data_IF_500076617791
#
_entry.id   IF_500076617791
#
_cell.length_a   1.000
_cell.length_b   1.000
_cell.length_c   1.000
_cell.angle_alpha   90.00
_cell.angle_beta   90.00
_cell.angle_gamma   90.00
#
_symmetry.space_group_name_H-M   'P 1'
#
loop_
_entity.id
_entity.type
_entity.pdbx_description
1 polymer ?
#
# COMPACT_ATOMS: atom_id res chain seq x y z
N UNK A 1 0.76 4.08 16.19
CA UNK A 1 0.96 3.04 15.54
C UNK A 1 0.17 2.53 14.13
N UNK A 2 0.76 2.79 12.81
CA UNK A 2 0.41 2.65 11.41
C UNK A 2 0.51 1.60 10.76
N UNK A 3 -0.02 1.26 10.22
CA UNK A 3 -0.23 -0.08 9.40
C UNK A 3 0.26 0.24 7.91
N UNK A 4 0.90 -0.68 7.07
CA UNK A 4 1.29 -0.18 5.85
C UNK A 4 0.17 -0.15 4.74
N UNK A 5 -1.26 -0.28 4.90
CA UNK A 5 -2.11 -0.29 4.59
C UNK A 5 -2.27 1.08 5.02
N UNK A 6 -2.60 1.60 5.97
CA UNK A 6 -2.62 3.36 6.19
C UNK A 6 -2.10 4.20 5.82
N UNK A 7 -0.44 3.70 5.66
CA UNK A 7 0.35 4.33 5.06
C UNK A 7 0.11 4.49 3.24
N UNK A 8 -0.33 3.85 2.79
CA UNK A 8 -0.42 3.70 1.13
C UNK A 8 -2.07 4.46 1.25
N UNK A 9 -2.99 4.29 2.34
CA UNK A 9 -3.81 5.36 2.15
C UNK A 9 -3.56 6.77 2.11
N UNK A 10 -2.71 6.76 3.71
CA UNK A 10 -1.89 8.60 3.30
C UNK A 10 -1.66 8.91 2.02
N UNK A 11 -0.45 8.37 1.66
CA UNK A 11 0.32 8.67 0.67
C UNK A 11 -0.89 8.65 -0.83
N UNK A 12 -1.83 7.90 -1.34
CA UNK A 12 -2.59 8.20 -1.77
C UNK A 12 -3.63 9.56 -2.27
N UNK A 13 -3.76 9.77 -0.44
CA UNK A 13 -4.76 11.00 -0.19
C UNK A 13 -3.63 12.27 -0.57
N UNK A 14 -2.56 12.26 0.23
CA UNK A 14 -1.79 13.23 0.30
C UNK A 14 -1.21 13.34 -1.24
N UNK A 15 -1.01 12.93 -2.25
CA UNK A 15 -0.63 13.04 -3.47
C UNK A 15 -1.69 12.69 -4.71
N UNK A 16 -3.49 13.30 -4.11
CA UNK A 16 -3.88 13.57 -5.17
C UNK A 16 -3.90 12.25 -6.37
N UNK A 17 -4.10 10.96 -6.02
CA UNK A 17 -3.73 9.56 -6.48
C UNK A 17 -5.33 9.02 -6.67
N UNK A 18 -5.90 8.86 -7.20
CA UNK A 18 -7.22 8.34 -7.85
C UNK A 18 -6.92 6.82 -7.46
N UNK A 19 -8.39 6.78 -6.86
CA UNK A 19 -8.45 5.31 -6.51
C UNK A 19 -8.46 3.97 -7.86
N UNK A 20 -9.18 4.76 -8.80
CA UNK A 20 -9.51 4.29 -10.32
C UNK A 20 -8.09 3.51 -10.67
N UNK A 21 -7.36 4.51 -10.82
CA UNK A 21 -5.57 4.26 -11.46
C UNK A 21 -5.12 3.70 -10.46
N UNK A 22 -4.89 3.93 -9.07
CA UNK A 22 -3.93 3.54 -8.07
C UNK A 22 -4.43 1.73 -8.59
N UNK A 23 -5.95 0.97 -8.36
CA UNK A 23 -6.08 -0.23 -8.44
C UNK A 23 -5.36 -0.53 -10.04
N UNK A 24 -5.69 0.14 -10.83
CA UNK A 24 -5.51 -0.54 -12.47
C UNK A 24 -3.92 -0.55 -12.06
N UNK A 25 -2.94 0.52 -11.67
CA UNK A 25 -1.50 0.30 -11.22
C UNK A 25 -1.00 -1.06 -10.57
N UNK A 26 -2.04 -1.76 -9.68
CA UNK A 26 -1.61 -2.77 -9.16
C UNK A 26 -2.60 -3.87 -9.76
N UNK A 27 -3.60 -4.18 -10.67
CA UNK A 27 -3.97 -5.20 -11.22
C UNK A 27 -4.93 -5.53 -10.46
N UNK A 28 -5.63 -4.20 -9.88
CA UNK A 28 -6.98 -5.51 -8.87
C UNK A 28 -8.00 -4.03 -8.87
N UNK A 29 -9.09 -4.74 -8.62
CA UNK A 29 -10.42 -4.33 -9.08
C UNK A 29 -10.46 -3.04 -7.46
N UNK A 30 -11.84 -2.15 -8.03
CA UNK A 30 -11.28 -0.83 -6.68
C UNK A 30 -11.85 -1.72 -6.02
N UNK A 31 -12.70 -2.59 -5.79
CA UNK A 31 -13.60 -3.31 -4.30
C UNK A 31 -12.63 -3.72 -3.91
N UNK A 32 -11.29 -4.39 -4.54
CA UNK A 32 -10.31 -4.98 -3.69
C UNK A 32 -9.08 -3.78 -2.86
N UNK A 33 -8.90 -3.15 -3.77
CA UNK A 33 -8.41 -1.84 -3.56
C UNK A 33 -9.19 -1.13 -2.29
N UNK A 34 -10.29 -1.21 -2.29
CA UNK A 34 -11.32 0.00 -1.06
C UNK A 34 -11.35 -1.08 0.07
N UNK A 35 -11.63 -2.04 0.29
CA UNK A 35 -10.74 -3.32 1.44
C UNK A 35 -9.63 -3.07 2.10
N UNK A 36 -8.68 -3.02 0.96
CA UNK A 36 -7.14 -2.96 1.39
C UNK A 36 -6.97 -1.39 2.15
N UNK A 37 -7.72 -0.68 1.86
CA UNK A 37 -7.80 1.03 2.24
C UNK A 37 -8.43 1.17 3.82
N UNK A 38 -9.50 -0.11 4.05
CA UNK A 38 -10.11 -0.20 5.12
C UNK A 38 -9.34 -1.47 6.17
N UNK A 39 -8.27 -1.70 6.01
CA UNK A 39 -7.49 -2.54 6.72
C UNK A 39 -8.60 -4.26 6.49
N UNK A 40 -9.32 -4.32 5.56
CA UNK A 40 -10.16 -5.67 5.48
C UNK A 40 -9.43 -6.60 5.02
N UNK A 41 -8.29 -6.52 4.39
CA UNK A 41 -7.68 -7.14 3.26
C UNK A 41 -6.15 -6.46 3.21
N UNK A 42 -5.05 -7.50 3.76
CA UNK A 42 -3.52 -6.74 3.35
C UNK A 42 -3.11 -6.85 1.76
N UNK A 43 -2.24 -5.85 2.00
CA UNK A 43 -1.56 -5.85 0.43
C UNK A 43 -0.35 -6.61 0.48
N UNK A 44 -0.31 -7.15 -0.81
CA UNK A 44 0.66 -8.32 -0.73
C UNK A 44 1.68 -8.10 -1.73
N UNK A 45 2.85 -8.64 -1.43
CA UNK A 45 3.95 -8.71 -1.80
C UNK A 45 4.01 -8.16 -3.44
N UNK A 46 3.55 -8.74 -4.20
CA UNK A 46 3.53 -8.41 -5.59
C UNK A 46 3.10 -7.01 -5.74
N UNK A 47 1.93 -6.67 -5.25
CA UNK A 47 1.40 -5.42 -5.20
C UNK A 47 2.31 -4.38 -4.42
N UNK A 48 2.76 -4.52 -3.31
CA UNK A 48 4.00 -3.55 -2.80
C UNK A 48 5.10 -3.55 -3.72
N UNK A 49 5.20 -4.21 -4.35
CA UNK A 49 6.79 -4.66 -5.73
C UNK A 49 6.42 -3.32 -6.74
N UNK A 50 5.47 -3.24 -6.73
CA UNK A 50 4.78 -2.70 -8.18
C UNK A 50 4.62 -1.29 -7.55
N UNK A 51 3.98 -0.97 -6.51
CA UNK A 51 4.17 0.22 -5.40
C UNK A 51 4.85 0.91 -5.23
N UNK A 52 5.62 -0.22 -4.95
CA UNK A 52 7.49 0.82 -4.31
C UNK A 52 7.76 0.80 -6.03
N UNK A 53 8.23 0.33 -6.92
CA UNK A 53 9.17 0.53 -8.13
C UNK A 53 8.18 1.66 -8.60
N UNK A 54 6.89 1.74 -8.47
CA UNK A 54 6.63 2.62 -9.90
C UNK A 54 6.74 4.34 -8.81
N UNK A 55 6.29 4.47 -7.66
CA UNK A 55 6.71 5.67 -6.82
C UNK A 55 7.95 5.81 -6.63
N UNK A 56 9.25 4.93 -6.63
CA UNK A 56 10.26 5.25 -6.08
C UNK A 56 10.52 5.35 -4.99
N UNK A 57 10.10 4.45 -3.95
CA UNK A 57 9.28 4.24 -2.62
C UNK A 57 10.90 4.26 -1.69
N UNK A 58 11.45 4.75 -1.03
CA UNK A 58 12.38 3.91 -0.32
C UNK A 58 12.20 3.45 1.01
N UNK A 59 13.24 2.89 1.68
CA UNK A 59 12.85 2.13 3.27
C UNK A 59 12.37 3.22 4.10
N UNK A 60 12.61 4.05 3.88
CA UNK A 60 12.34 5.64 4.84
C UNK A 60 10.91 5.40 5.04
N UNK A 61 9.32 5.40 3.65
CA UNK A 61 8.61 4.89 3.43
C UNK A 61 7.85 3.70 4.09
N UNK A 62 9.12 2.87 5.04
CA UNK A 62 8.62 1.63 5.65
C UNK A 62 9.09 1.73 7.20
N UNK A 63 9.61 2.74 7.48
CA UNK A 63 10.42 2.29 8.99
C UNK A 63 9.80 2.60 9.95
N UNK A 64 8.71 3.01 10.01
CA UNK A 64 7.06 3.00 10.76
C UNK A 64 6.15 2.16 10.65
N UNK A 65 6.47 0.91 10.02
CA UNK A 65 5.43 0.39 9.68
C UNK A 65 6.00 -0.97 10.62
N UNK A 66 5.26 -1.80 11.85
CA UNK A 66 5.77 -2.57 12.55
C UNK A 66 5.60 -4.07 11.87
N UNK A 67 6.52 -4.21 10.74
CA UNK A 67 6.66 -5.79 10.45
C UNK A 67 8.40 -6.37 10.76
N UNK A 68 8.46 -6.43 12.00
CA UNK A 68 9.71 -7.43 12.29
C UNK A 68 8.32 -8.35 13.02
N UNK A 69 7.57 -9.27 11.99
CA UNK A 69 7.23 -10.59 12.31
C UNK A 69 8.61 -10.96 11.74
N UNK A 70 9.09 -11.65 12.99
CA UNK A 70 10.16 -12.86 13.76
C UNK A 70 10.31 -13.60 12.17
N UNK A 71 11.08 -13.83 11.18
CA UNK A 71 11.66 -15.06 10.16
C UNK A 71 12.29 -15.71 11.00
N UNK A 72 11.31 -16.92 11.71
CA UNK A 72 11.54 -18.18 12.09
C UNK A 72 10.93 -18.81 11.74
#
# INVERSE_FOLDING_TARGET
MITLEEKVKEFINTNGIKKKFFANLLGISVAKLSAMLQGKRKMKADELIIFSEYFNLKSDFFADVNYLQECN
#
